data_IF_782899148174
#
_entry.id   IF_782899148174
#
_cell.length_a   1.000
_cell.length_b   1.000
_cell.length_c   1.000
_cell.angle_alpha   90.00
_cell.angle_beta   90.00
_cell.angle_gamma   90.00
#
_symmetry.space_group_name_H-M   'P 1'
#
loop_
_entity.id
_entity.type
_entity.pdbx_description
1 polymer ?
#
# COMPACT_ATOMS: atom_id res chain seq x y z
N UNK A 1 -50.78 -60.56 -68.50
CA UNK A 1 -50.77 -60.70 -67.47
C UNK A 1 -49.67 -60.87 -66.18
N UNK A 2 -48.53 -59.79 -66.31
CA UNK A 2 -48.03 -58.46 -65.82
C UNK A 2 -47.35 -58.31 -65.06
N UNK A 3 -46.15 -57.24 -65.12
CA UNK A 3 -45.35 -56.83 -64.35
C UNK A 3 -44.33 -57.20 -64.09
N UNK A 4 -43.31 -56.90 -64.18
CA UNK A 4 -41.65 -56.50 -63.40
C UNK A 4 -40.41 -56.16 -64.47
N UNK A 5 -39.86 -55.03 -64.06
CA UNK A 5 -39.71 -53.88 -63.13
C UNK A 5 -38.86 -53.24 -63.40
N UNK A 6 -39.03 -51.93 -64.23
CA UNK A 6 -37.35 -50.97 -64.69
C UNK A 6 -37.53 -50.21 -63.11
N UNK A 7 -36.37 -50.36 -62.31
CA UNK A 7 -35.65 -49.06 -61.36
C UNK A 7 -34.49 -49.79 -60.47
N UNK A 8 -33.42 -49.55 -61.08
CA UNK A 8 -32.22 -49.33 -60.25
C UNK A 8 -31.30 -48.13 -61.09
N UNK A 9 -30.67 -46.85 -60.43
CA UNK A 9 -30.42 -46.28 -60.79
C UNK A 9 -28.71 -45.95 -60.81
N UNK A 10 -28.26 -45.23 -61.45
CA UNK A 10 -26.90 -44.68 -61.43
C UNK A 10 -26.41 -44.43 -59.87
N UNK A 11 -25.43 -45.44 -59.59
CA UNK A 11 -24.95 -45.26 -57.75
C UNK A 11 -23.57 -45.44 -57.95
N UNK A 12 -22.60 -44.41 -58.54
CA UNK A 12 -21.38 -45.34 -58.82
C UNK A 12 -19.74 -44.10 -58.65
N UNK A 13 -20.16 -42.68 -59.10
CA UNK A 13 -19.24 -42.05 -59.42
C UNK A 13 -19.16 -40.83 -58.30
N UNK A 14 -20.58 -40.24 -57.69
CA UNK A 14 -20.26 -39.73 -56.18
C UNK A 14 -19.25 -40.03 -55.40
N UNK A 15 -18.79 -40.83 -54.47
CA UNK A 15 -18.12 -41.56 -53.67
C UNK A 15 -16.77 -41.87 -53.79
N UNK A 16 -16.33 -42.04 -55.13
CA UNK A 16 -14.98 -41.78 -55.09
C UNK A 16 -14.32 -40.60 -55.48
N UNK A 17 -15.31 -39.52 -55.80
CA UNK A 17 -14.62 -37.79 -55.85
C UNK A 17 -14.51 -37.32 -54.81
N UNK A 18 -15.02 -38.05 -53.23
CA UNK A 18 -15.39 -37.24 -52.09
C UNK A 18 -14.26 -37.76 -51.25
N UNK A 19 -14.18 -39.14 -51.55
CA UNK A 19 -12.83 -39.99 -51.13
C UNK A 19 -11.32 -39.72 -51.35
N UNK A 20 -11.11 -38.77 -52.82
CA UNK A 20 -9.96 -38.38 -52.96
C UNK A 20 -10.26 -37.12 -52.19
N UNK A 21 -11.54 -36.16 -51.81
CA UNK A 21 -11.27 -34.76 -51.44
C UNK A 21 -10.85 -34.81 -50.45
N UNK A 22 -11.70 -35.54 -49.50
CA UNK A 22 -10.28 -36.14 -47.96
C UNK A 22 -9.78 -36.48 -47.77
N UNK A 23 -8.92 -37.03 -48.73
CA UNK A 23 -7.37 -37.96 -49.23
C UNK A 23 -6.52 -36.20 -49.40
N UNK A 24 -7.02 -35.83 -50.07
CA UNK A 24 -6.35 -34.21 -50.37
C UNK A 24 -6.43 -33.01 -49.30
N UNK A 25 -7.78 -33.01 -48.55
CA UNK A 25 -7.72 -32.19 -47.45
C UNK A 25 -6.68 -32.58 -46.39
N UNK A 26 -7.29 -34.45 -46.11
CA UNK A 26 -5.93 -35.06 -45.06
C UNK A 26 -4.29 -34.73 -45.25
N UNK A 27 -3.95 -34.89 -46.34
CA UNK A 27 -2.55 -34.38 -46.87
C UNK A 27 -2.21 -32.80 -46.78
N UNK A 28 -3.34 -31.80 -47.23
CA UNK A 28 -2.81 -30.48 -46.84
C UNK A 28 -2.85 -30.09 -45.11
N UNK A 29 -3.74 -31.22 -44.60
CA UNK A 29 -3.74 -30.80 -43.09
C UNK A 29 -2.48 -31.46 -42.12
N UNK A 30 -1.87 -32.87 -43.02
CA UNK A 30 -0.32 -32.93 -42.66
C UNK A 30 0.76 -31.68 -42.99
N UNK A 31 0.37 -31.34 -44.17
CA UNK A 31 1.30 -30.13 -44.81
C UNK A 31 1.18 -28.92 -43.52
N UNK A 32 0.42 -28.39 -43.26
CA UNK A 32 0.02 -27.44 -43.06
C UNK A 32 0.58 -27.63 -41.03
N UNK A 33 0.56 -28.72 -40.74
CA UNK A 33 0.91 -29.33 -39.23
C UNK A 33 1.90 -29.52 -38.88
N UNK A 34 2.84 -30.00 -40.37
CA UNK A 34 4.29 -29.75 -40.59
C UNK A 34 4.91 -28.24 -40.57
N UNK A 35 4.17 -27.71 -41.20
CA UNK A 35 4.55 -26.47 -41.65
C UNK A 35 4.41 -25.62 -40.67
N UNK A 36 2.70 -25.29 -39.66
CA UNK A 36 2.82 -24.37 -38.80
C UNK A 36 3.23 -24.79 -37.12
N UNK A 37 3.88 -26.69 -37.20
CA UNK A 37 4.09 -27.16 -36.27
C UNK A 37 2.66 -27.11 -35.13
N UNK A 38 2.04 -28.08 -35.16
CA UNK A 38 0.93 -28.39 -34.34
C UNK A 38 -0.12 -27.60 -34.42
N UNK A 39 -1.79 -27.61 -34.26
CA UNK A 39 -2.35 -26.64 -33.97
C UNK A 39 -2.19 -26.34 -32.53
N UNK A 40 -1.99 -25.67 -31.54
CA UNK A 40 -1.42 -24.94 -30.58
C UNK A 40 -0.11 -25.11 -30.59
N UNK A 41 -0.05 -22.79 -30.68
CA UNK A 41 1.18 -22.36 -30.35
C UNK A 41 1.19 -22.44 -28.60
N UNK A 42 1.45 -23.66 -28.38
CA UNK A 42 2.21 -24.26 -26.65
C UNK A 42 3.50 -23.21 -26.96
N UNK A 43 3.14 -21.74 -25.88
CA UNK A 43 4.11 -21.21 -25.37
C UNK A 43 5.32 -21.92 -24.79
N UNK A 44 5.07 -23.50 -24.66
CA UNK A 44 6.01 -24.22 -23.44
C UNK A 44 6.67 -25.33 -24.73
N UNK A 45 6.43 -25.23 -25.81
CA UNK A 45 7.19 -26.56 -26.54
C UNK A 45 8.54 -26.29 -27.07
N UNK A 46 9.12 -25.15 -26.72
CA UNK A 46 10.56 -25.19 -27.14
C UNK A 46 11.47 -24.19 -26.19
N UNK A 47 12.29 -25.26 -25.44
CA UNK A 47 13.03 -24.72 -24.46
C UNK A 47 13.07 -22.43 -24.13
N UNK A 48 13.75 -22.34 -25.69
CA UNK A 48 13.65 -20.90 -26.01
C UNK A 48 12.37 -20.11 -25.13
N UNK A 49 11.16 -20.52 -25.32
CA UNK A 49 9.97 -20.70 -24.83
C UNK A 49 9.84 -20.40 -22.99
N UNK A 50 10.91 -20.83 -22.72
CA UNK A 50 10.98 -20.64 -21.26
C UNK A 50 10.99 -19.42 -20.65
N UNK A 51 12.47 -18.62 -21.47
CA UNK A 51 12.90 -17.45 -20.96
C UNK A 51 11.96 -16.41 -21.15
N UNK A 52 10.86 -16.63 -22.73
CA UNK A 52 10.07 -15.71 -22.91
C UNK A 52 9.26 -15.71 -21.74
N UNK A 53 8.04 -16.64 -21.38
CA UNK A 53 7.55 -16.37 -20.38
C UNK A 53 7.83 -16.90 -18.93
N UNK A 54 9.13 -16.76 -18.23
CA UNK A 54 9.71 -16.73 -17.08
C UNK A 54 9.69 -14.93 -17.39
N UNK A 55 10.74 -14.06 -18.65
CA UNK A 55 10.40 -12.60 -18.55
C UNK A 55 8.76 -11.86 -18.35
N UNK A 56 7.99 -13.26 -18.76
CA UNK A 56 6.23 -12.13 -18.91
C UNK A 56 5.89 -12.52 -17.30
N UNK A 57 6.21 -13.53 -16.45
CA UNK A 57 6.05 -13.68 -15.36
C UNK A 57 6.67 -12.60 -14.43
N UNK A 58 8.41 -12.21 -14.84
CA UNK A 58 8.55 -11.12 -14.06
C UNK A 58 7.99 -9.63 -14.36
N UNK A 59 7.88 -9.58 -15.87
CA UNK A 59 6.91 -8.42 -15.68
C UNK A 59 5.92 -8.16 -15.58
N UNK A 60 5.08 -8.95 -15.06
CA UNK A 60 3.55 -9.07 -14.46
C UNK A 60 3.28 -8.97 -12.97
N UNK A 61 4.66 -9.52 -12.44
CA UNK A 61 5.19 -9.87 -10.71
C UNK A 61 5.81 -8.26 -10.62
N UNK A 62 6.39 -7.76 -11.40
CA UNK A 62 6.97 -6.39 -11.11
C UNK A 62 5.94 -5.19 -11.29
N UNK A 63 5.34 -4.94 -12.34
CA UNK A 63 3.66 -4.20 -12.33
C UNK A 63 3.12 -3.96 -11.64
N UNK A 64 2.71 -6.02 -10.78
CA UNK A 64 1.87 -5.48 -9.66
C UNK A 64 2.41 -4.98 -8.42
N UNK A 65 3.51 -5.31 -8.52
CA UNK A 65 4.80 -4.23 -6.86
C UNK A 65 4.50 -3.16 -7.51
N UNK A 66 4.75 -2.17 -7.94
CA UNK A 66 5.07 -1.40 -8.10
C UNK A 66 3.43 -0.57 -8.32
N UNK A 67 2.42 -1.54 -9.09
CA UNK A 67 1.03 -0.48 -8.44
C UNK A 67 0.52 -0.46 -7.47
N UNK A 68 0.90 -1.61 -6.10
CA UNK A 68 0.45 -1.71 -5.04
C UNK A 68 1.05 -0.75 -4.36
N UNK A 69 2.23 -0.16 -4.71
CA UNK A 69 3.01 0.64 -4.03
C UNK A 69 2.35 1.98 -4.37
N UNK A 70 2.05 2.15 -5.65
CA UNK A 70 1.69 3.71 -6.11
C UNK A 70 0.34 3.92 -5.68
N UNK A 71 -0.48 2.75 -5.56
CA UNK A 71 -1.95 2.72 -5.28
C UNK A 71 -2.43 3.13 -3.72
N UNK A 72 -1.38 2.68 -2.94
CA UNK A 72 -1.03 2.95 -1.94
C UNK A 72 -2.00 1.46 -0.99
N UNK A 73 -2.00 0.38 -1.48
CA UNK A 73 -2.90 -0.80 -0.86
C UNK A 73 -2.30 -1.48 0.10
N UNK A 74 -0.86 -1.21 0.72
CA UNK A 74 -0.24 -1.63 1.67
C UNK A 74 -0.20 -1.01 2.83
N UNK A 75 -0.94 0.22 2.47
CA UNK A 75 -1.69 1.20 3.57
C UNK A 75 -0.36 2.00 4.31
N UNK A 76 -0.83 2.74 5.59
CA UNK A 76 0.05 3.04 6.46
C UNK A 76 0.87 2.66 7.76
N UNK A 77 1.02 1.34 6.96
CA UNK A 77 1.81 0.28 8.08
C UNK A 77 3.50 0.16 7.93
N UNK A 78 3.96 0.86 8.41
CA UNK A 78 5.80 0.60 8.83
C UNK A 78 5.96 -1.02 8.76
N UNK A 79 4.61 -1.75 8.74
CA UNK A 79 4.92 -2.83 8.91
C UNK A 79 6.13 -3.76 7.69
N UNK A 80 5.76 -3.22 6.43
CA UNK A 80 6.20 -3.35 5.39
C UNK A 80 7.94 -2.91 5.22
N UNK A 81 7.87 -1.77 5.89
CA UNK A 81 9.19 -1.39 5.45
C UNK A 81 9.96 -1.28 6.79
N UNK A 82 9.26 -2.03 7.81
CA UNK A 82 10.55 -3.00 8.99
C UNK A 82 10.49 -4.06 8.29
N UNK A 83 9.73 -5.21 7.72
CA UNK A 83 10.06 -6.41 6.69
C UNK A 83 11.18 -6.20 5.87
N UNK A 84 10.79 -5.16 5.50
CA UNK A 84 12.09 -4.91 4.14
C UNK A 84 13.62 -4.60 4.69
N UNK A 85 13.68 -3.54 6.12
CA UNK A 85 14.99 -3.58 6.66
C UNK A 85 15.55 -4.73 7.24
N UNK A 86 14.86 -5.84 7.65
CA UNK A 86 15.69 -7.07 7.69
C UNK A 86 15.88 -7.74 6.98
N UNK A 87 16.05 -7.20 5.79
CA UNK A 87 16.25 -7.76 4.16
C UNK A 87 17.27 -7.68 4.18
N UNK A 88 18.87 -8.79 3.59
CA UNK A 88 20.12 -8.21 3.51
C UNK A 88 20.31 -7.21 2.06
N UNK A 89 19.36 -6.51 1.64
CA UNK A 89 19.44 -5.93 0.24
C UNK A 89 19.22 -4.64 1.10
N UNK A 90 18.81 -4.44 2.54
CA UNK A 90 19.12 -3.08 3.47
C UNK A 90 20.44 -2.92 4.19
N UNK A 91 21.60 -2.51 3.51
CA UNK A 91 22.84 -2.35 4.21
C UNK A 91 23.14 -1.77 5.75
N UNK A 92 21.31 -0.43 5.46
CA UNK A 92 21.60 0.17 7.13
C UNK A 92 21.03 0.41 7.93
N UNK A 93 20.78 -1.09 8.35
CA UNK A 93 20.37 -1.73 9.33
C UNK A 93 18.72 -1.68 9.14
N UNK A 94 18.19 -2.46 10.56
CA UNK A 94 17.11 -2.10 10.86
C UNK A 94 16.43 -0.62 11.10
N UNK A 95 15.55 -0.14 10.17
CA UNK A 95 14.70 0.99 10.44
C UNK A 95 14.41 1.26 12.06
N UNK A 96 15.40 1.45 13.58
CA UNK A 96 15.28 1.76 14.62
C UNK A 96 14.20 3.09 14.56
N UNK A 97 12.75 2.77 14.30
CA UNK A 97 11.60 3.55 15.08
C UNK A 97 10.49 3.19 15.46
N UNK A 98 10.86 2.41 16.28
CA UNK A 98 9.49 2.05 17.85
C UNK A 98 10.50 2.19 18.73
N UNK A 99 10.67 3.35 19.39
CA UNK A 99 10.89 3.42 20.97
C UNK A 99 9.15 3.48 21.59
N UNK A 100 9.28 2.26 22.13
CA UNK A 100 7.87 2.67 23.04
C UNK A 100 7.78 3.19 23.96
N UNK A 101 9.24 4.60 24.21
CA UNK A 101 9.00 5.37 25.01
C UNK A 101 8.11 6.33 24.69
N UNK A 102 7.53 7.07 25.20
CA UNK A 102 6.39 8.14 25.31
C UNK A 102 7.91 9.33 24.66
N UNK A 103 7.37 10.39 23.96
CA UNK A 103 8.46 11.10 23.24
C UNK A 103 7.48 12.49 22.79
N UNK A 104 7.98 13.83 23.17
CA UNK A 104 7.16 14.97 22.76
C UNK A 104 7.82 15.65 21.16
N UNK A 105 7.18 16.39 20.13
CA UNK A 105 7.82 16.74 19.30
C UNK A 105 6.84 18.25 19.34
N UNK A 106 7.79 19.19 19.27
CA UNK A 106 6.96 20.93 19.49
C UNK A 106 8.03 21.58 18.37
N UNK A 107 7.17 22.25 17.06
CA UNK A 107 7.34 23.09 16.07
C UNK A 107 6.54 23.92 15.85
N UNK A 108 7.51 25.39 15.43
CA UNK A 108 6.69 26.57 14.99
C UNK A 108 5.78 26.48 13.62
N UNK A 109 4.40 26.69 13.47
CA UNK A 109 3.79 26.18 12.79
C UNK A 109 3.37 27.86 12.19
N UNK A 110 4.33 28.04 11.23
CA UNK A 110 3.92 29.68 10.29
C UNK A 110 2.93 30.12 10.01
N UNK A 111 2.04 28.99 9.11
CA UNK A 111 0.60 29.20 8.75
C UNK A 111 -0.40 29.60 9.24
N UNK A 112 -0.83 28.94 10.88
CA UNK A 112 -1.33 28.07 11.65
C UNK A 112 -1.28 29.99 12.71
N UNK A 113 0.33 30.35 13.01
CA UNK A 113 1.11 31.01 14.18
C UNK A 113 0.48 30.68 15.13
N UNK A 114 0.76 29.33 15.46
CA UNK A 114 1.07 28.58 16.42
C UNK A 114 1.95 27.32 16.70
N UNK A 115 2.70 27.27 17.92
CA UNK A 115 3.19 26.41 17.94
C UNK A 115 2.31 24.37 18.39
N UNK A 116 2.74 23.92 17.31
CA UNK A 116 2.47 22.46 16.97
C UNK A 116 2.70 21.72 17.93
N UNK A 117 2.08 21.13 19.44
CA UNK A 117 2.73 20.51 20.76
C UNK A 117 1.91 18.63 20.03
N UNK A 118 3.23 18.19 20.22
CA UNK A 118 2.74 16.71 19.58
C UNK A 118 3.09 15.60 21.17
N UNK A 119 2.23 15.06 21.96
CA UNK A 119 2.98 13.67 22.75
C UNK A 119 2.58 12.74 21.66
N UNK A 120 3.94 12.12 21.42
CA UNK A 120 3.18 10.57 20.91
C UNK A 120 3.51 9.29 21.58
N UNK A 121 3.11 8.08 21.17
CA UNK A 121 3.80 6.70 21.93
C UNK A 121 3.11 6.74 23.19
N UNK A 122 1.96 7.74 23.81
CA UNK A 122 1.52 7.94 24.92
C UNK A 122 0.53 6.74 25.35
N UNK A 123 0.80 6.15 26.56
CA UNK A 123 -0.41 4.90 26.37
C UNK A 123 -2.29 5.51 26.93
N UNK A 124 -2.78 4.38 26.83
CA UNK A 124 -4.63 4.64 26.78
C UNK A 124 -4.52 5.65 27.70
N UNK A 125 -5.59 6.65 27.36
CA UNK A 125 -6.02 7.13 28.84
C UNK A 125 -6.32 8.79 28.52
N UNK A 126 -6.31 9.49 29.15
CA UNK A 126 -6.58 10.89 29.08
C UNK A 126 -5.46 12.14 29.36
N UNK A 127 -4.70 12.76 28.16
CA UNK A 127 -3.34 13.24 28.46
C UNK A 127 -4.06 14.77 28.51
N UNK A 128 -3.01 15.20 29.98
CA UNK A 128 -3.77 16.13 30.38
C UNK A 128 -2.53 17.12 29.86
N UNK A 129 -2.65 18.20 28.80
CA UNK A 129 -1.45 18.97 27.82
C UNK A 129 -1.54 20.21 28.91
N UNK A 130 -0.68 20.84 29.19
CA UNK A 130 -0.53 21.96 29.68
C UNK A 130 0.81 22.78 28.91
N UNK A 131 0.45 23.93 28.56
CA UNK A 131 1.66 24.53 28.29
C UNK A 131 1.86 25.80 29.16
N UNK A 132 3.13 26.55 29.14
CA UNK A 132 3.30 27.47 29.99
C UNK A 132 4.28 28.76 28.90
N UNK A 133 3.63 29.73 28.90
CA UNK A 133 4.41 30.98 27.84
C UNK A 133 4.54 32.19 28.95
N UNK A 134 6.25 32.19 28.98
CA UNK A 134 6.72 33.72 29.93
C UNK A 134 7.88 34.04 29.00
N UNK A 135 7.57 35.50 29.46
CA UNK A 135 8.91 36.09 28.87
C UNK A 135 9.69 36.45 29.69
N UNK A 136 10.90 36.55 28.77
CA UNK A 136 12.26 36.18 29.57
C UNK A 136 13.21 37.77 29.28
N UNK A 137 12.48 38.52 28.89
CA UNK A 137 12.99 40.04 28.35
C UNK A 137 13.11 40.51 29.68
N UNK A 138 14.35 41.31 30.52
CA UNK A 138 14.33 41.81 31.15
C UNK A 138 13.56 43.66 30.75
N UNK A 139 13.24 44.31 29.75
CA UNK A 139 12.81 45.36 29.55
C UNK A 139 11.66 45.43 29.28
N UNK A 140 10.40 43.94 29.34
CA UNK A 140 9.79 43.78 29.43
C UNK A 140 8.64 43.54 30.67
N UNK A 141 7.89 43.71 30.79
CA UNK A 141 7.16 43.75 31.90
C UNK A 141 6.76 42.11 31.89
N UNK A 142 7.10 41.13 33.38
CA UNK A 142 6.83 39.62 33.41
C UNK A 142 5.63 39.66 33.35
N UNK A 143 5.17 38.65 32.39
CA UNK A 143 4.15 37.79 31.69
C UNK A 143 4.33 36.49 31.68
N UNK A 144 3.21 35.82 31.74
CA UNK A 144 3.16 34.49 32.09
C UNK A 144 1.81 33.72 31.94
N UNK A 145 1.72 32.69 30.67
CA UNK A 145 0.73 32.26 30.55
C UNK A 145 0.30 31.14 30.11
N UNK A 146 -0.27 30.71 30.96
CA UNK A 146 -0.54 29.07 31.10
C UNK A 146 -2.29 28.80 30.80
N UNK A 147 -2.15 27.62 29.47
CA UNK A 147 -3.38 26.80 29.24
C UNK A 147 -3.47 25.59 29.54
N UNK A 148 -4.00 25.02 29.75
CA UNK A 148 -4.51 23.57 30.44
C UNK A 148 -5.52 23.03 29.27
N UNK A 149 -5.57 21.59 28.72
CA UNK A 149 -7.05 20.83 28.54
C UNK A 149 -6.68 19.31 28.51
N UNK A 150 -7.64 18.52 28.63
CA UNK A 150 -7.15 17.48 28.28
C UNK A 150 -8.32 16.65 27.35
N UNK A 151 -7.28 16.17 26.64
CA UNK A 151 -7.54 15.51 25.54
C UNK A 151 -7.21 13.48 25.77
N UNK A 152 -8.39 12.74 24.82
CA UNK A 152 -8.49 11.63 24.88
C UNK A 152 -7.42 10.99 23.62
N UNK A 153 -6.22 10.05 24.41
CA UNK A 153 -5.23 9.87 23.45
C UNK A 153 -5.84 8.93 22.58
N UNK A 154 -5.78 9.69 21.19
CA UNK A 154 -6.36 8.73 20.21
C UNK A 154 -5.10 7.95 19.49
N UNK A 155 -5.47 6.20 19.73
CA UNK A 155 -4.82 5.29 19.65
C UNK A 155 -4.50 5.17 17.71
N UNK A 156 -3.18 4.40 17.78
CA UNK A 156 -3.15 4.95 16.22
C UNK A 156 -3.29 2.84 15.55
N UNK A 157 -4.24 2.61 15.19
CA UNK A 157 -4.85 1.70 14.91
C UNK A 157 -4.81 0.74 15.79
N UNK A 158 -4.33 -0.63 15.38
CA UNK A 158 -3.98 -1.90 16.18
C UNK A 158 -2.92 -1.81 17.00
N UNK A 159 -1.89 -0.40 17.15
CA UNK A 159 -0.67 -0.25 17.92
C UNK A 159 -1.74 0.09 19.76
N UNK A 160 -0.72 -0.48 20.47
CA UNK A 160 -1.38 0.01 21.97
C UNK A 160 -0.72 1.05 22.28
N UNK A 161 -0.57 1.78 21.53
CA UNK A 161 0.26 3.35 21.89
C UNK A 161 -0.40 4.41 20.98
N UNK A 162 -0.65 6.02 21.70
CA UNK A 162 -1.70 6.85 21.29
C UNK A 162 -0.79 8.34 21.55
N UNK A 163 -1.23 8.89 20.90
CA UNK A 163 -0.79 10.26 20.63
C UNK A 163 -2.31 11.51 21.07
N UNK A 164 -1.60 12.73 21.12
CA UNK A 164 -2.37 13.61 21.79
C UNK A 164 -1.72 15.25 21.58
N UNK A 165 -2.45 15.83 20.75
CA UNK A 165 -2.00 16.77 20.17
C UNK A 165 -2.65 18.35 20.47
N UNK A 166 -1.61 19.52 20.50
CA UNK A 166 -2.10 20.74 21.42
C UNK A 166 -1.58 21.86 20.12
N UNK A 167 -2.26 23.07 20.41
CA UNK A 167 -1.60 24.44 19.43
C UNK A 167 -1.58 25.44 20.92
N UNK A 168 -0.49 25.90 20.78
CA UNK A 168 -0.25 27.19 21.56
C UNK A 168 -0.19 28.21 20.59
N UNK A 169 -1.36 29.42 20.33
CA UNK A 169 -0.79 30.61 19.42
C UNK A 169 0.27 31.54 19.90
N UNK A 170 0.87 32.08 19.37
CA UNK A 170 1.73 32.95 19.26
C UNK A 170 1.38 34.02 18.06
N UNK A 171 -0.24 34.55 18.43
CA UNK A 171 -0.27 35.57 16.97
C UNK A 171 -0.63 36.74 17.70
N UNK A 172 -0.55 36.97 19.12
CA UNK A 172 -0.74 38.07 20.10
C UNK A 172 0.60 38.66 20.65
N UNK A 173 1.36 37.36 20.59
CA UNK A 173 2.76 37.88 21.17
C UNK A 173 3.70 38.84 20.57
N UNK A 174 4.05 40.05 21.19
CA UNK A 174 4.78 41.34 20.85
C UNK A 174 6.23 40.61 20.56
N UNK A 175 6.91 40.96 19.22
CA UNK A 175 8.19 40.59 19.40
C UNK A 175 9.34 40.56 20.38
N UNK A 176 9.77 39.64 20.59
CA UNK A 176 11.01 39.60 22.34
C UNK A 176 11.36 37.85 22.50
N UNK A 177 11.51 37.76 23.64
CA UNK A 177 12.25 36.32 24.34
C UNK A 177 11.10 36.12 25.16
N UNK A 178 10.64 34.63 23.99
CA UNK A 178 9.96 34.02 25.33
C UNK A 178 10.59 32.46 25.55
N UNK A 179 10.06 32.28 26.54
CA UNK A 179 10.11 30.66 27.19
C UNK A 179 9.15 30.10 27.07
N UNK A 180 8.86 28.90 26.52
CA UNK A 180 7.92 27.81 26.36
C UNK A 180 8.22 26.60 27.14
N UNK A 181 7.13 26.12 27.96
CA UNK A 181 7.39 24.56 28.69
C UNK A 181 6.16 24.42 28.24
N UNK A 182 6.28 22.76 28.05
CA UNK A 182 5.47 22.08 27.90
C UNK A 182 5.46 20.75 28.83
N UNK A 183 4.27 20.51 29.33
CA UNK A 183 3.87 19.26 29.90
C UNK A 183 2.96 18.65 29.66
N UNK A 184 3.26 16.80 29.45
CA UNK A 184 1.98 15.95 29.28
C UNK A 184 1.90 15.14 30.56
N UNK A 185 0.85 15.09 30.78
CA UNK A 185 0.59 14.32 31.59
C UNK A 185 -0.65 13.25 31.46
N UNK A 186 -0.19 11.86 31.55
CA UNK A 186 -1.24 10.94 31.27
C UNK A 186 -2.15 10.09 32.46
N UNK A 187 -3.35 10.57 32.42
CA UNK A 187 -4.22 9.30 33.58
C UNK A 187 -4.73 8.46 33.09
N UNK A 188 -5.65 7.19 33.31
CA UNK A 188 -6.06 6.47 33.29
C UNK A 188 -7.77 6.73 33.94
N UNK A 189 -9.11 6.78 32.99
CA UNK A 189 -9.96 7.17 33.24
C UNK A 189 -10.64 6.78 34.85
N UNK A 190 -9.68 6.07 35.65
CA UNK A 190 -10.18 6.50 37.50
C UNK A 190 -10.14 7.32 38.02
N UNK A 191 -9.64 8.72 37.44
CA UNK A 191 -9.29 9.97 38.35
C UNK A 191 -9.94 11.34 37.82
N UNK A 192 -10.80 11.63 36.78
CA UNK A 192 -11.31 12.73 36.58
C UNK A 192 -12.83 12.74 37.44
N UNK A 193 -12.64 11.79 38.57
CA UNK A 193 -13.73 12.28 39.50
C UNK A 193 -13.16 12.09 40.87
N UNK A 194 -12.48 13.26 40.99
CA UNK A 194 -12.45 13.80 42.45
C UNK A 194 -12.41 15.42 42.27
#
# INVERSE_FOLDING_TARGET
>A
MGGRSDDTGAHGDGSDHEARKDKVIKELEVIRNRRNGGSGRSLLANKENFVLVAGLLYTVLYALMIFSMSAGVLGESTALDHAASKTFLDIGGECEEITDEPWIHMFPNEETHAFSLWGHNLPEGHASLTYTLETTDEDTAAWSETNASVKTVKMKGTSGTGRAYWEASYADLNEGRYDLTFDIEVYNQSDIAN
#
